data_IF_255712394043
#
_entry.id   IF_255712394043
#
_cell.length_a   1.000
_cell.length_b   1.000
_cell.length_c   1.000
_cell.angle_alpha   90.00
_cell.angle_beta   90.00
_cell.angle_gamma   90.00
#
_symmetry.space_group_name_H-M   'P 1'
#
loop_
_entity.id
_entity.type
_entity.pdbx_description
1 polymer ?
#
# COMPACT_ATOMS: atom_id res chain seq x y z
N UNK A 1 23.37 -19.40 -6.76
CA UNK A 1 22.97 -18.93 -7.70
C UNK A 1 21.68 -17.54 -7.40
N UNK A 2 22.03 -16.08 -7.79
CA UNK A 2 20.72 -15.30 -7.09
C UNK A 2 19.63 -14.84 -7.70
N UNK A 3 18.50 -15.60 -7.68
CA UNK A 3 17.16 -15.61 -8.50
C UNK A 3 16.73 -14.07 -8.63
N UNK A 4 17.00 -12.77 -8.39
CA UNK A 4 16.87 -11.41 -8.46
C UNK A 4 17.29 -11.40 -9.35
N UNK A 5 18.79 -11.32 -9.82
CA UNK A 5 19.33 -10.90 -10.46
C UNK A 5 18.53 -11.25 -12.29
N UNK A 6 18.47 -12.74 -12.32
CA UNK A 6 18.16 -13.23 -12.93
C UNK A 6 16.63 -12.82 -13.58
N UNK A 7 15.63 -12.32 -12.51
CA UNK A 7 14.32 -12.13 -13.25
C UNK A 7 14.02 -10.57 -13.27
N UNK A 8 15.50 -9.81 -12.84
CA UNK A 8 15.35 -8.58 -12.98
C UNK A 8 15.28 -7.93 -14.80
N UNK A 9 15.95 -9.40 -15.65
CA UNK A 9 16.43 -9.14 -17.20
C UNK A 9 14.68 -9.63 -17.66
N UNK A 10 13.60 -9.46 -17.17
CA UNK A 10 12.02 -9.48 -17.63
C UNK A 10 11.88 -8.04 -17.46
N UNK A 11 11.68 -7.14 -18.43
CA UNK A 11 10.87 -6.19 -18.63
C UNK A 11 9.69 -5.81 -17.84
N UNK A 12 9.08 -4.82 -16.96
CA UNK A 12 7.92 -4.61 -16.45
C UNK A 12 8.15 -5.97 -15.28
N UNK A 13 8.08 -7.16 -15.41
CA UNK A 13 7.64 -7.76 -14.20
C UNK A 13 8.60 -8.38 -13.53
N UNK A 14 9.81 -7.91 -13.77
CA UNK A 14 11.07 -7.98 -12.97
C UNK A 14 11.21 -7.08 -12.10
N UNK A 15 10.44 -5.59 -12.17
CA UNK A 15 10.49 -4.35 -11.66
C UNK A 15 9.32 -4.55 -10.37
N UNK A 16 8.25 -4.88 -11.16
CA UNK A 16 7.15 -5.62 -10.01
C UNK A 16 7.55 -6.21 -8.63
N UNK A 17 8.09 -7.41 -9.09
CA UNK A 17 8.65 -8.28 -8.32
C UNK A 17 9.87 -7.66 -7.57
N UNK A 18 10.41 -6.90 -7.68
CA UNK A 18 11.38 -6.23 -6.97
C UNK A 18 10.45 -5.20 -5.91
N UNK A 19 9.85 -4.74 -6.74
CA UNK A 19 8.96 -3.58 -6.09
C UNK A 19 8.17 -4.48 -4.67
N UNK A 20 7.46 -5.71 -5.36
CA UNK A 20 6.86 -6.65 -4.40
C UNK A 20 7.87 -7.04 -2.70
N UNK A 21 9.13 -7.22 -3.36
CA UNK A 21 10.37 -7.92 -2.41
C UNK A 21 10.70 -6.81 -1.34
N UNK A 22 10.69 -5.69 -1.92
CA UNK A 22 10.74 -4.10 -1.03
C UNK A 22 10.10 -3.90 -0.37
N UNK A 23 8.66 -4.52 -0.59
CA UNK A 23 7.40 -3.83 0.59
C UNK A 23 7.36 -5.16 1.66
N UNK A 24 7.56 -6.41 0.82
CA UNK A 24 7.32 -7.53 1.67
C UNK A 24 8.60 -7.74 2.83
N UNK A 25 10.01 -7.10 2.77
CA UNK A 25 10.88 -6.77 3.49
C UNK A 25 11.13 -5.11 4.35
N UNK A 26 9.79 -4.75 3.96
CA UNK A 26 9.45 -2.75 4.56
C UNK A 26 10.67 -2.40 4.38
N UNK A 27 11.17 -2.14 3.39
CA UNK A 27 12.85 -0.93 2.44
C UNK A 27 13.89 -1.49 2.99
N UNK A 28 14.06 -3.09 3.83
CA UNK A 28 15.62 -3.32 4.39
C UNK A 28 16.46 -3.66 3.23
N UNK A 29 17.58 -2.88 3.44
CA UNK A 29 18.31 -2.86 1.91
C UNK A 29 18.62 -4.80 1.59
N UNK A 30 18.65 -5.52 2.43
CA UNK A 30 18.88 -6.90 1.34
C UNK A 30 17.72 -6.76 0.56
N UNK A 31 16.70 -6.51 0.27
CA UNK A 31 15.45 -6.12 -0.77
C UNK A 31 16.25 -6.25 -1.85
N UNK A 32 17.13 -5.39 -1.65
CA UNK A 32 18.03 -5.89 -3.27
C UNK A 32 19.11 -6.36 -3.61
N UNK A 33 19.41 -7.48 -3.07
CA UNK A 33 19.79 -8.42 -3.09
C UNK A 33 19.71 -10.17 -2.84
N UNK A 34 18.85 -10.05 -2.21
CA UNK A 34 17.98 -11.00 -1.93
C UNK A 34 16.52 -10.86 -1.74
N UNK A 35 15.63 -12.63 -1.77
CA UNK A 35 14.70 -12.67 -2.28
C UNK A 35 14.07 -12.52 -0.17
N UNK A 36 12.67 -12.77 -0.21
CA UNK A 36 12.47 -12.61 0.97
C UNK A 36 11.91 -13.96 1.28
N UNK A 37 11.85 -14.31 2.33
CA UNK A 37 11.34 -15.92 2.73
C UNK A 37 9.88 -15.67 2.50
N UNK A 38 9.23 -16.53 2.59
CA UNK A 38 7.87 -16.79 1.75
C UNK A 38 6.82 -17.03 3.14
N UNK A 39 7.26 -16.94 4.30
CA UNK A 39 6.67 -16.66 5.45
C UNK A 39 6.34 -14.75 5.61
N UNK A 40 7.85 -14.39 4.94
CA UNK A 40 7.34 -12.37 5.36
C UNK A 40 6.08 -12.31 4.08
N UNK A 41 6.34 -12.65 2.84
CA UNK A 41 5.07 -12.90 1.48
C UNK A 41 3.99 -13.04 2.19
N UNK A 42 3.59 -14.36 2.85
CA UNK A 42 2.63 -14.32 3.37
C UNK A 42 1.78 -13.78 4.34
N UNK A 43 2.72 -13.17 5.22
CA UNK A 43 2.33 -11.81 6.23
C UNK A 43 2.03 -10.53 5.73
N UNK A 44 2.89 -10.32 4.51
CA UNK A 44 2.33 -8.76 3.63
C UNK A 44 0.68 -9.00 3.06
N UNK A 45 0.81 -10.13 2.32
CA UNK A 45 -0.30 -9.92 1.63
C UNK A 45 -1.61 -11.19 2.21
N UNK A 46 -1.54 -11.71 3.17
CA UNK A 46 -2.44 -11.95 3.32
C UNK A 46 -3.88 -11.37 4.43
N UNK A 47 -3.87 -10.69 4.54
CA UNK A 47 -4.60 -9.86 5.18
C UNK A 47 -5.23 -9.43 4.06
N UNK A 48 -4.89 -8.66 3.21
CA UNK A 48 -4.98 -7.84 2.00
C UNK A 48 -5.82 -9.01 0.92
N UNK A 49 -5.48 -10.39 0.90
CA UNK A 49 -6.27 -11.22 0.01
C UNK A 49 -7.10 -11.55 0.36
N UNK A 50 -7.87 -11.93 1.89
CA UNK A 50 -8.48 -12.51 3.02
C UNK A 50 -9.73 -11.24 2.78
N UNK A 51 -9.42 -10.39 2.82
CA UNK A 51 -10.44 -8.81 2.70
C UNK A 51 -10.58 -8.88 1.48
N UNK A 52 -10.02 -8.90 0.32
CA UNK A 52 -10.86 -8.19 -0.75
C UNK A 52 -11.04 -9.65 -1.63
N UNK A 53 -10.93 -10.79 -0.88
CA UNK A 53 -11.44 -12.15 -1.07
C UNK A 53 -13.05 -11.91 -0.52
N UNK A 54 -13.54 -11.70 0.57
CA UNK A 54 -14.47 -11.59 1.28
C UNK A 54 -15.55 -10.18 0.60
N UNK A 55 -14.94 -9.22 0.39
CA UNK A 55 -15.36 -8.23 -0.46
C UNK A 55 -15.82 -8.93 -1.83
N UNK A 56 -15.27 -9.45 -2.70
CA UNK A 56 -15.75 -9.87 -3.87
C UNK A 56 -16.98 -10.50 -3.68
N UNK A 57 -17.00 -11.94 -2.86
CA UNK A 57 -18.01 -12.85 -2.53
C UNK A 57 -19.24 -11.56 -1.97
N UNK A 58 -19.06 -10.46 -1.20
CA UNK A 58 -20.16 -9.71 -1.18
C UNK A 58 -20.83 -8.61 -2.72
N UNK A 59 -20.03 -8.64 -3.31
CA UNK A 59 -20.36 -7.83 -4.48
C UNK A 59 -21.16 -8.46 -5.87
N UNK A 60 -20.58 -9.90 -5.41
CA UNK A 60 -21.19 -10.83 -6.48
C UNK A 60 -22.01 -11.67 -5.99
N UNK A 61 -23.44 -11.37 -5.74
CA UNK A 61 -24.60 -11.54 -5.21
C UNK A 61 -24.86 -13.40 -5.96
N UNK A 62 -24.18 -13.87 -7.24
CA UNK A 62 -24.72 -14.68 -8.02
C UNK A 62 -23.70 -15.60 -7.82
N UNK A 63 -22.22 -15.15 -7.41
CA UNK A 63 -21.18 -15.89 -6.80
C UNK A 63 -21.00 -16.75 -5.36
N UNK A 64 -22.12 -15.45 -4.55
CA UNK A 64 -22.22 -16.12 -3.27
C UNK A 64 -23.37 -16.86 -2.73
N UNK A 65 -24.47 -17.05 -3.85
CA UNK A 65 -25.02 -18.00 -3.88
C UNK A 65 -25.21 -19.60 -4.38
N UNK A 66 -24.26 -19.23 -5.32
CA UNK A 66 -23.42 -20.74 -5.84
C UNK A 66 -22.72 -21.41 -4.74
N UNK A 67 -21.68 -20.57 -4.36
CA UNK A 67 -20.70 -20.48 -3.09
C UNK A 67 -21.72 -21.67 -1.90
N UNK A 68 -23.25 -20.67 -1.92
CA UNK A 68 -23.70 -21.40 -0.39
C UNK A 68 -24.50 -22.37 -0.88
N UNK A 69 -25.03 -22.72 -2.11
CA UNK A 69 -25.50 -24.22 -3.02
C UNK A 69 -24.52 -25.18 -2.75
N UNK A 70 -23.28 -24.76 -3.45
CA UNK A 70 -22.01 -25.78 -3.23
C UNK A 70 -21.71 -26.74 -1.62
N UNK A 71 -21.99 -25.59 -1.06
CA UNK A 71 -21.30 -25.19 0.56
C UNK A 71 -22.72 -26.61 1.04
N UNK A 72 -23.84 -26.00 0.77
CA UNK A 72 -25.16 -26.79 1.25
C UNK A 72 -25.64 -28.34 0.26
N UNK A 73 -25.26 -28.03 -0.52
CA UNK A 73 -26.03 -29.04 -1.35
C UNK A 73 -25.31 -30.27 -1.98
N UNK A 74 -24.03 -29.86 -2.03
CA UNK A 74 -23.03 -30.15 -2.72
C UNK A 74 -22.83 -30.40 -4.47
N UNK A 75 -23.69 -29.69 -4.86
CA UNK A 75 -23.81 -28.57 -6.20
C UNK A 75 -22.98 -28.63 -7.50
N UNK A 76 -22.27 -28.77 -8.28
CA UNK A 76 -21.12 -28.51 -8.93
C UNK A 76 -21.46 -26.53 -9.04
N UNK A 77 -20.05 -25.90 -9.02
CA UNK A 77 -20.36 -24.58 -8.99
C UNK A 77 -20.39 -24.33 -10.53
N UNK A 78 -21.85 -24.30 -11.41
CA UNK A 78 -22.08 -24.24 -12.39
C UNK A 78 -22.83 -22.46 -12.51
N UNK A 79 -22.33 -21.23 -13.02
CA UNK A 79 -22.72 -20.31 -12.90
C UNK A 79 -22.49 -19.74 -13.96
N UNK A 80 -23.27 -19.11 -15.10
CA UNK A 80 -22.70 -17.67 -15.93
C UNK A 80 -23.35 -16.44 -15.34
N UNK A 81 -22.57 -15.70 -14.96
CA UNK A 81 -22.32 -14.54 -14.46
C UNK A 81 -23.71 -13.69 -14.75
N UNK A 82 -24.51 -13.61 -14.55
CA UNK A 82 -26.10 -13.17 -15.59
C UNK A 82 -26.26 -11.60 -14.70
N UNK A 83 -25.15 -10.95 -15.59
CA UNK A 83 -25.51 -9.65 -15.78
C UNK A 83 -26.18 -8.37 -14.57
N UNK A 84 -26.12 -9.10 -13.32
CA UNK A 84 -26.37 -7.85 -12.52
C UNK A 84 -25.53 -7.48 -11.07
N UNK A 85 -24.03 -7.57 -11.72
CA UNK A 85 -22.79 -6.77 -11.13
C UNK A 85 -22.33 -5.55 -12.23
N UNK A 86 -21.98 -4.78 -11.96
CA UNK A 86 -21.52 -3.96 -13.11
C UNK A 86 -20.28 -4.40 -13.87
N UNK A 87 -19.98 -3.84 -14.60
CA UNK A 87 -18.84 -4.63 -15.87
C UNK A 87 -17.87 -4.33 -15.06
N UNK A 88 -16.98 -4.71 -14.12
CA UNK A 88 -16.00 -4.48 -13.08
C UNK A 88 -14.48 -3.76 -13.80
N UNK A 89 -14.50 -4.36 -15.63
CA UNK A 89 -13.34 -3.45 -16.39
C UNK A 89 -13.88 -2.08 -16.32
N UNK A 90 -15.34 -1.46 -16.88
CA UNK A 90 -15.57 -0.27 -16.87
C UNK A 90 -15.22 0.58 -15.53
N UNK A 91 -15.50 -0.10 -14.37
CA UNK A 91 -15.15 0.69 -12.86
C UNK A 91 -14.15 0.88 -12.43
N UNK A 92 -13.49 -0.07 -12.77
CA UNK A 92 -11.79 -0.23 -12.43
C UNK A 92 -10.86 0.99 -13.10
N UNK A 93 -11.77 1.12 -14.41
CA UNK A 93 -10.72 2.45 -15.53
C UNK A 93 -11.37 3.64 -15.30
N UNK A 94 -12.53 3.59 -14.69
CA UNK A 94 -13.42 5.22 -14.38
C UNK A 94 -12.41 5.53 -13.49
N UNK A 95 -11.84 4.83 -11.90
CA UNK A 95 -11.76 5.12 -10.89
C UNK A 95 -10.35 5.25 -10.86
N UNK A 96 -9.63 4.20 -10.99
CA UNK A 96 -8.48 4.17 -10.93
C UNK A 96 -7.22 5.15 -11.29
N UNK A 97 -6.93 5.70 -12.51
CA UNK A 97 -6.77 6.86 -13.00
C UNK A 97 -6.86 7.45 -12.12
N UNK A 98 -7.48 8.14 -11.75
CA UNK A 98 -7.94 9.06 -10.56
C UNK A 98 -6.91 8.21 -9.19
N UNK A 99 -7.41 7.99 -8.94
CA UNK A 99 -6.10 7.33 -8.10
C UNK A 99 -4.87 7.22 -7.96
N UNK A 100 -4.42 6.52 -9.20
CA UNK A 100 -2.98 6.65 -9.68
C UNK A 100 -2.60 8.49 -9.17
N UNK A 101 -3.14 9.10 -10.27
CA UNK A 101 -3.11 10.64 -9.84
C UNK A 101 -2.77 11.21 -8.72
N UNK A 102 -3.42 10.88 -7.79
CA UNK A 102 -3.52 10.90 -6.08
C UNK A 102 -2.28 10.43 -5.96
N UNK A 103 -1.99 9.31 -5.98
CA UNK A 103 -0.99 8.18 -5.18
C UNK A 103 0.33 8.92 -6.16
N UNK A 104 0.72 9.59 -7.24
CA UNK A 104 1.78 10.08 -7.59
C UNK A 104 1.87 11.44 -7.31
N UNK A 105 1.03 12.53 -6.97
CA UNK A 105 0.66 13.62 -6.20
C UNK A 105 1.23 13.35 -4.47
N UNK A 106 0.92 12.46 -4.14
CA UNK A 106 1.33 11.63 -2.23
C UNK A 106 3.39 11.83 -2.84
N UNK A 107 3.53 11.04 -4.01
CA UNK A 107 5.00 10.35 -4.05
C UNK A 107 5.88 11.72 -3.87
N UNK A 108 5.15 12.88 -4.90
CA UNK A 108 5.63 14.05 -4.98
C UNK A 108 6.22 15.50 -3.85
N UNK A 109 5.19 14.47 -3.34
CA UNK A 109 5.06 15.29 -1.89
C UNK A 109 6.04 15.11 -1.24
N UNK A 110 6.13 13.84 -0.94
CA UNK A 110 7.35 13.16 0.46
C UNK A 110 8.91 13.32 -0.54
N UNK A 111 9.23 14.26 -2.03
CA UNK A 111 10.31 14.63 -2.65
C UNK A 111 10.11 15.92 -2.05
N UNK A 112 9.44 16.60 -1.84
CA UNK A 112 9.30 18.11 -1.42
C UNK A 112 9.31 18.37 0.29
N UNK A 113 8.94 17.19 0.81
CA UNK A 113 9.12 17.22 2.27
C UNK A 113 11.05 17.27 2.65
N UNK A 114 11.18 18.10 3.49
CA UNK A 114 12.13 18.45 4.03
C UNK A 114 13.11 17.40 4.71
N UNK A 115 14.00 17.37 4.47
CA UNK A 115 15.55 16.24 4.59
C UNK A 115 15.20 16.02 6.96
N UNK A 116 15.06 17.39 7.30
CA UNK A 116 14.55 16.71 9.20
C UNK A 116 13.28 16.12 9.03
N UNK A 117 12.45 16.06 8.54
CA UNK A 117 11.64 14.94 8.66
C UNK A 117 12.03 13.51 7.81
N UNK A 118 12.87 13.80 6.97
CA UNK A 118 12.87 12.52 6.89
C UNK A 118 14.24 11.57 7.61
N UNK A 119 15.03 12.31 8.52
CA UNK A 119 15.83 12.12 9.58
C UNK A 119 15.47 11.73 10.90
N UNK A 120 14.11 11.99 11.19
CA UNK A 120 13.52 12.13 12.30
C UNK A 120 12.82 10.72 12.13
N UNK A 121 12.51 10.36 11.33
CA UNK A 121 11.04 9.28 10.40
C UNK A 121 12.85 8.28 10.57
N UNK A 122 13.95 8.50 9.99
CA UNK A 122 15.04 7.42 10.42
C UNK A 122 15.20 7.05 11.59
N UNK A 123 15.18 7.95 12.93
CA UNK A 123 15.34 7.83 14.22
C UNK A 123 14.08 7.07 14.58
N UNK A 124 12.88 7.31 14.83
CA UNK A 124 11.68 6.39 14.83
C UNK A 124 12.19 5.51 14.98
N UNK A 125 12.35 5.05 13.34
CA UNK A 125 12.56 3.70 12.79
C UNK A 125 13.21 2.66 13.55
N UNK A 126 14.41 3.37 13.79
CA UNK A 126 15.46 2.74 14.66
C UNK A 126 15.61 2.70 15.98
N UNK A 127 14.94 3.55 16.60
CA UNK A 127 14.27 3.51 18.16
C UNK A 127 12.91 2.44 18.36
N UNK A 128 12.09 2.19 17.29
CA UNK A 128 11.23 1.34 17.12
C UNK A 128 11.58 -0.34 16.86
N UNK A 129 13.01 -0.29 16.72
CA UNK A 129 14.37 -1.15 16.29
C UNK A 129 14.76 -2.22 17.53
N UNK A 130 15.40 -0.46 17.71
CA UNK A 130 16.35 -1.02 19.07
C UNK A 130 14.98 -1.58 20.48
N UNK A 131 13.15 -0.97 20.27
CA UNK A 131 12.55 -1.49 21.56
C UNK A 131 12.18 -2.55 21.05
N UNK A 132 12.68 -3.45 20.24
CA UNK A 132 12.39 -4.62 19.67
C UNK A 132 11.19 -5.47 19.48
N UNK A 133 10.43 -3.77 18.94
CA UNK A 133 9.14 -3.89 18.34
C UNK A 133 8.98 -4.06 16.84
N UNK A 134 9.90 -3.91 15.81
CA UNK A 134 10.41 -4.36 14.64
C UNK A 134 11.85 -4.80 14.61
N UNK A 135 11.89 -6.10 13.99
CA UNK A 135 13.54 -6.52 13.55
C UNK A 135 13.66 -5.91 12.31
N UNK A 136 13.23 -5.51 11.24
CA UNK A 136 13.94 -4.96 10.13
C UNK A 136 12.66 -3.95 9.84
N UNK A 137 13.60 -2.82 9.08
CA UNK A 137 13.05 -1.57 8.54
C UNK A 137 14.08 -0.30 8.19
N UNK A 138 14.24 0.30 6.53
CA UNK A 138 14.67 2.10 6.72
C UNK A 138 13.84 2.70 6.28
N UNK A 139 14.10 4.31 6.41
CA UNK A 139 13.42 5.05 5.65
C UNK A 139 13.13 4.80 4.16
N UNK A 140 13.59 3.73 3.59
CA UNK A 140 13.37 3.65 2.52
C UNK A 140 11.75 2.78 2.22
N UNK A 141 11.15 2.34 3.49
CA UNK A 141 10.20 1.57 3.92
C UNK A 141 8.81 2.76 3.50
N UNK A 142 9.29 3.92 3.58
CA UNK A 142 7.83 4.71 3.25
C UNK A 142 7.86 4.66 1.31
N UNK A 143 9.07 4.78 0.89
CA UNK A 143 9.50 4.49 -0.69
C UNK A 143 8.65 3.36 -0.68
N UNK A 144 8.73 2.45 -0.50
CA UNK A 144 8.02 0.59 -0.76
C UNK A 144 6.81 0.77 -0.66
N UNK A 145 6.35 1.67 0.49
CA UNK A 145 5.03 1.37 0.88
C UNK A 145 4.02 2.02 0.17
N UNK A 146 4.36 2.71 -0.81
CA UNK A 146 3.67 3.95 -1.41
C UNK A 146 3.91 3.44 -3.01
N UNK A 147 5.29 2.91 -3.15
CA UNK A 147 5.89 2.27 -4.90
C UNK A 147 4.79 1.33 -5.12
N UNK A 148 5.15 0.70 -4.24
CA UNK A 148 4.09 -0.93 -4.32
C UNK A 148 2.77 -0.81 -4.59
N UNK A 149 2.05 -0.28 -3.69
CA UNK A 149 0.21 0.06 -4.09
C UNK A 149 0.24 0.32 -5.58
N UNK A 150 1.37 1.65 -5.69
CA UNK A 150 1.18 1.97 -7.53
C UNK A 150 1.31 1.49 -8.22
N UNK A 151 2.33 0.27 -8.00
CA UNK A 151 2.40 -0.44 -9.21
C UNK A 151 1.47 -2.13 -9.37
N UNK A 152 0.69 -2.01 -7.97
CA UNK A 152 -0.57 -2.91 -8.17
C UNK A 152 -1.85 -2.27 -9.11
N UNK A 153 -1.94 -0.62 -8.59
CA UNK A 153 -3.32 -0.07 -9.18
C UNK A 153 -2.72 -0.15 -10.98
N UNK A 154 -1.40 -0.65 -11.64
CA UNK A 154 -0.98 0.01 -12.89
C UNK A 154 -1.62 -1.49 -13.11
N UNK A 155 -1.08 -2.82 -12.53
CA UNK A 155 -1.86 -3.90 -12.76
C UNK A 155 -3.18 -4.08 -12.91
N UNK A 156 -3.78 -3.98 -12.01
CA UNK A 156 -5.73 -3.72 -11.79
C UNK A 156 -6.03 -3.08 -13.22
N UNK A 157 -5.09 -2.03 -13.29
CA UNK A 157 -6.03 -1.00 -14.08
C UNK A 157 -5.76 -2.03 -16.03
N UNK A 158 -4.61 -2.59 -15.77
CA UNK A 158 -4.20 -3.21 -16.93
C UNK A 158 -5.16 -4.69 -17.15
N UNK A 159 -5.26 -4.76 -16.32
CA UNK A 159 -6.47 -6.40 -15.80
C UNK A 159 -8.01 -5.30 -16.04
N UNK A 160 -7.89 -4.43 -15.88
CA UNK A 160 -9.34 -3.60 -16.37
C UNK A 160 -9.48 -3.82 -17.74
N UNK A 161 -8.78 -2.93 -18.29
CA UNK A 161 -8.57 -3.16 -19.61
C UNK A 161 -9.02 -4.37 -20.46
N UNK A 162 -8.11 -5.52 -19.91
CA UNK A 162 -8.46 -6.67 -20.62
C UNK A 162 -9.67 -7.06 -20.74
N UNK A 163 -10.51 -6.74 -19.53
CA UNK A 163 -11.70 -7.00 -18.78
C UNK A 163 -12.96 -6.26 -20.00
N UNK A 164 -12.82 -4.93 -20.26
CA UNK A 164 -13.35 -4.64 -20.60
C UNK A 164 -13.26 -5.12 -22.46
N UNK A 165 -12.21 -5.87 -22.59
CA UNK A 165 -12.12 -6.69 -23.92
C UNK A 165 -12.45 -7.51 -24.54
N UNK A 166 -12.23 -8.60 -23.00
CA UNK A 166 -12.97 -9.66 -22.92
C UNK A 166 -14.41 -10.17 -21.90
N UNK A 167 -15.89 -9.39 -21.70
CA UNK A 167 -15.98 -8.94 -21.05
C UNK A 167 -17.52 -10.21 -20.69
N UNK A 168 -17.12 -11.52 -21.62
CA UNK A 168 -18.24 -12.75 -21.94
C UNK A 168 -17.20 -13.72 -20.43
N UNK A 169 -15.92 -13.32 -19.88
CA UNK A 169 -15.18 -14.35 -19.70
C UNK A 169 -15.20 -14.39 -18.20
N UNK A 170 -15.39 -15.52 -17.65
CA UNK A 170 -16.29 -15.20 -16.21
C UNK A 170 -14.59 -15.21 -15.09
N UNK A 171 -13.95 -16.35 -15.48
CA UNK A 171 -12.36 -15.78 -15.13
C UNK A 171 -11.86 -14.20 -14.90
N UNK A 172 -12.29 -13.80 -16.39
CA UNK A 172 -11.64 -12.21 -16.35
C UNK A 172 -12.38 -11.53 -15.11
N UNK A 173 -13.75 -11.18 -14.97
CA UNK A 173 -14.82 -10.82 -14.69
C UNK A 173 -14.30 -10.62 -12.63
N UNK A 174 -14.01 -12.18 -12.45
CA UNK A 174 -13.92 -12.79 -10.97
C UNK A 174 -12.47 -11.79 -10.57
N UNK A 175 -10.84 -11.94 -11.52
CA UNK A 175 -9.78 -11.82 -11.07
C UNK A 175 -9.87 -9.90 -11.60
N UNK A 176 -10.46 -9.58 -12.39
CA UNK A 176 -10.99 -7.75 -12.40
C UNK A 176 -11.32 -7.65 -11.07
N UNK A 177 -13.15 -8.43 -10.24
CA UNK A 177 -13.13 -7.83 -8.96
C UNK A 177 -12.34 -7.97 -7.54
N UNK A 178 -11.41 -9.17 -8.04
CA UNK A 178 -10.29 -9.39 -7.13
C UNK A 178 -9.44 -8.35 -7.02
N UNK A 179 -8.89 -7.75 -7.63
CA UNK A 179 -8.18 -7.36 -8.35
C UNK A 179 -8.37 -5.67 -8.07
N UNK A 180 -9.91 -5.23 -7.99
CA UNK A 180 -10.58 -4.07 -7.70
C UNK A 180 -10.56 -3.75 -6.28
N UNK A 181 -10.68 -4.48 -5.26
CA UNK A 181 -10.92 -4.75 -4.28
C UNK A 181 -9.39 -4.62 -3.32
N UNK A 182 -8.78 -5.26 -4.10
CA UNK A 182 -7.29 -5.59 -3.46
C UNK A 182 -6.44 -4.02 -3.79
N UNK A 183 -6.71 -3.89 -4.63
CA UNK A 183 -6.32 -2.22 -5.22
C UNK A 183 -6.71 -1.34 -4.46
N UNK A 184 -8.40 -1.18 -3.76
CA UNK A 184 -8.93 -0.70 -2.90
C UNK A 184 -8.05 -0.71 -1.53
N UNK A 185 -7.90 -1.65 -0.84
CA UNK A 185 -7.45 -2.27 0.71
C UNK A 185 -5.93 -1.41 0.42
N UNK A 186 -5.13 -1.59 -0.73
CA UNK A 186 -4.18 -0.87 -0.55
C UNK A 186 -4.17 0.47 -0.73
N UNK A 187 -4.84 1.26 -1.10
CA UNK A 187 -5.35 2.53 -1.77
C UNK A 187 -5.37 3.49 0.19
N UNK A 188 -6.58 2.35 0.86
CA UNK A 188 -6.47 2.74 1.91
C UNK A 188 -5.01 2.77 2.97
N UNK A 189 -4.46 1.85 2.55
CA UNK A 189 -2.90 1.74 3.15
C UNK A 189 -2.33 2.75 2.88
N UNK A 190 -2.22 3.67 1.97
CA UNK A 190 -1.53 4.49 1.21
C UNK A 190 -1.80 5.50 2.22
N UNK A 191 -3.04 6.00 2.86
CA UNK A 191 -4.13 6.89 3.14
C UNK A 191 -3.88 6.92 4.67
N UNK A 192 -3.69 5.68 5.07
CA UNK A 192 -3.34 5.86 6.55
C UNK A 192 -1.72 5.83 6.73
N UNK A 193 -0.96 5.31 5.71
CA UNK A 193 0.20 5.97 6.35
C UNK A 193 0.32 7.38 6.18
N UNK A 194 -0.37 7.78 5.04
CA UNK A 194 0.07 9.76 5.07
C UNK A 194 -0.41 10.05 6.30
N UNK A 195 -1.84 9.37 6.80
CA UNK A 195 -2.49 10.27 7.97
C UNK A 195 -1.28 10.16 9.09
N UNK A 196 -0.89 9.04 9.37
CA UNK A 196 -0.02 8.78 10.47
C UNK A 196 1.50 9.48 9.97
N UNK A 197 1.94 9.71 9.13
CA UNK A 197 3.19 11.03 8.48
C UNK A 197 2.63 12.17 8.95
N UNK A 198 1.18 12.44 8.67
CA UNK A 198 1.32 14.07 9.02
C UNK A 198 1.01 13.94 10.33
N UNK A 199 0.19 13.29 11.10
CA UNK A 199 -0.08 13.61 12.68
C UNK A 199 0.74 13.84 13.03
N UNK A 200 2.09 13.25 12.81
CA UNK A 200 3.66 12.98 13.41
C UNK A 200 3.83 14.31 13.17
N UNK A 201 4.24 14.77 11.57
CA UNK A 201 4.69 16.36 11.71
C UNK A 201 3.93 17.40 12.26
N UNK A 202 2.57 17.29 12.39
CA UNK A 202 2.00 18.48 12.85
C UNK A 202 2.49 18.58 14.72
N UNK A 203 2.39 17.68 15.15
CA UNK A 203 2.85 17.32 16.67
C UNK A 203 4.31 17.91 16.77
N UNK A 204 5.18 17.64 15.42
CA UNK A 204 6.61 18.30 15.73
C UNK A 204 6.48 19.75 15.72
N UNK A 205 5.52 20.23 14.70
CA UNK A 205 5.90 21.62 14.33
C UNK A 205 4.89 22.45 15.65
N UNK A 206 4.40 21.86 16.45
CA UNK A 206 3.88 22.07 17.87
C UNK A 206 4.72 22.16 19.08
N UNK A 207 5.76 21.03 19.18
CA UNK A 207 6.64 21.06 20.12
C UNK A 207 7.49 22.31 19.99
N UNK A 208 8.19 22.35 18.72
CA UNK A 208 8.77 23.19 18.65
C UNK A 208 8.50 24.39 18.53
N UNK A 209 7.09 25.01 18.13
CA UNK A 209 6.87 25.98 18.68
C UNK A 209 7.01 26.32 20.17
N UNK A 210 6.41 25.53 20.82
CA UNK A 210 6.28 25.35 22.25
C UNK A 210 7.75 25.54 22.77
N UNK A 211 8.89 24.71 22.25
CA UNK A 211 10.27 25.00 22.81
C UNK A 211 11.09 26.33 22.31
N UNK A 212 10.55 27.17 21.34
CA UNK A 212 11.29 28.39 21.64
C UNK A 212 10.23 29.27 22.18
N UNK A 213 8.41 29.34 22.57
CA UNK A 213 8.47 30.44 23.45
C UNK A 213 9.10 29.89 25.14
N UNK A 214 9.73 29.13 25.20
CA UNK A 214 10.21 28.62 26.67
C UNK A 214 11.51 29.67 26.63
N UNK A 215 11.98 29.28 25.45
CA UNK A 215 13.50 29.97 25.11
C UNK A 215 13.13 31.76 25.17
N UNK A 216 12.20 32.51 24.60
CA UNK A 216 12.13 33.50 24.61
C UNK A 216 11.41 34.10 25.85
N UNK A 217 10.88 33.23 26.59
CA UNK A 217 10.06 33.88 27.97
C UNK A 217 11.83 34.07 29.32
N UNK A 218 12.95 33.00 28.94
CA UNK A 218 13.68 32.58 29.65
C UNK A 218 14.96 33.56 29.26
N UNK A 219 14.65 34.23 28.46
CA UNK A 219 15.75 35.46 27.46
C UNK A 219 15.39 36.75 28.57
N UNK A 220 14.06 37.49 28.32
CA UNK A 220 13.28 38.66 28.76
C UNK A 220 13.84 38.69 30.25
N UNK A 221 14.20 37.39 31.24
CA UNK A 221 14.18 37.74 32.72
C UNK A 221 15.26 38.18 33.26
N UNK A 222 16.20 38.69 32.72
CA UNK A 222 17.34 39.26 33.00
C UNK A 222 18.09 40.78 32.49
N UNK A 223 16.93 41.26 32.70
CA UNK A 223 17.99 42.45 32.93
C UNK A 223 18.28 43.07 34.07
N UNK A 224 19.47 43.54 34.58
CA UNK A 224 20.06 43.60 35.95
C UNK A 224 19.43 45.19 36.29
N UNK A 225 19.13 45.37 37.72
CA UNK A 225 18.43 46.55 38.03
C UNK A 225 19.57 47.65 37.87
N UNK A 226 19.35 48.43 37.28
CA UNK A 226 20.25 49.83 36.72
C UNK A 226 20.17 50.53 38.33
N UNK A 227 21.64 50.46 38.91
CA UNK A 227 22.37 51.49 39.75
C UNK A 227 22.51 52.85 40.07
#
# INVERSE_FOLDING_TARGET
>A
MRPLIWLRRVPVLGTLVWLANCYVYGGDPRAATELAPIRLWFKAFFWNLVASVFLVILTLPDLSMSLWQHFLTGAPIMQKLTGGGASPGTTVISIFPSTLGLGIGIYALLFALDTSFIRQMHRKLEQARKDGKRKHGSVLILNSDIAFPLSVLVVVLAVGVLSQAYPNTLWMQVVSWLGFWYALVLVLEIIALLFSLIDNSILEKADDTASKNIEEHSSQGTSPPEA
#
